data_IF_192930499221
#
_entry.id   IF_192930499221
#
_cell.length_a   1.000
_cell.length_b   1.000
_cell.length_c   1.000
_cell.angle_alpha   90.00
_cell.angle_beta   90.00
_cell.angle_gamma   90.00
#
_symmetry.space_group_name_H-M   'P 1'
#
loop_
_entity.id
_entity.type
_entity.pdbx_description
1 polymer ?
#
# COMPACT_ATOMS: atom_id res chain seq x y z
N UNK A 1 -28.04 -50.30 -8.53
CA UNK A 1 -26.81 -49.60 -9.55
C UNK A 1 -27.13 -48.06 -9.19
N UNK A 2 -26.17 -47.76 -8.55
CA UNK A 2 -26.26 -46.11 -8.38
C UNK A 2 -25.00 -45.94 -9.11
N UNK A 3 -25.39 -44.80 -10.26
CA UNK A 3 -24.04 -44.28 -11.12
C UNK A 3 -23.91 -42.86 -9.80
N UNK A 4 -22.88 -42.92 -9.49
CA UNK A 4 -22.29 -41.70 -8.93
C UNK A 4 -21.82 -41.15 -9.98
N UNK A 5 -22.51 -39.77 -10.32
CA UNK A 5 -22.34 -38.38 -10.84
C UNK A 5 -20.75 -37.70 -10.52
N UNK A 6 -19.59 -38.26 -10.76
CA UNK A 6 -18.52 -37.51 -10.70
C UNK A 6 -18.11 -36.17 -11.80
N UNK A 7 -19.32 -35.09 -11.63
CA UNK A 7 -19.41 -34.30 -12.39
C UNK A 7 -18.44 -33.19 -11.36
N UNK A 8 -17.23 -32.49 -11.36
CA UNK A 8 -16.77 -31.56 -10.12
C UNK A 8 -15.55 -31.17 -11.59
N UNK A 9 -15.62 -30.84 -12.36
CA UNK A 9 -14.50 -29.90 -13.23
C UNK A 9 -14.61 -28.87 -13.05
N UNK A 10 -13.52 -28.90 -11.98
CA UNK A 10 -12.84 -27.36 -11.74
C UNK A 10 -11.71 -27.18 -12.87
N UNK A 11 -12.67 -26.29 -13.53
CA UNK A 11 -10.92 -25.95 -14.89
C UNK A 11 -11.06 -24.40 -14.00
N UNK A 12 -9.49 -24.95 -13.61
CA UNK A 12 -9.06 -23.59 -13.38
C UNK A 12 -8.26 -22.77 -14.25
N UNK A 13 -8.56 -21.80 -15.28
CA UNK A 13 -8.59 -21.32 -16.08
C UNK A 13 -7.45 -19.85 -15.60
N UNK A 14 -5.97 -20.73 -15.39
CA UNK A 14 -5.13 -19.03 -15.25
C UNK A 14 -4.49 -18.57 -16.29
N UNK A 15 -5.20 -17.29 -15.98
CA UNK A 15 -5.26 -16.01 -17.03
C UNK A 15 -4.39 -15.14 -16.58
N UNK A 16 -2.95 -15.55 -16.90
CA UNK A 16 -1.89 -14.67 -17.17
C UNK A 16 -1.70 -13.15 -17.43
N UNK A 17 -1.21 -12.39 -17.26
CA UNK A 17 -1.30 -10.81 -17.24
C UNK A 17 -0.72 -10.37 -18.84
N UNK A 18 -1.49 -9.88 -19.22
CA UNK A 18 -0.90 -9.64 -20.67
C UNK A 18 1.09 -8.96 -21.00
N UNK A 19 1.59 -9.27 -21.97
CA UNK A 19 2.71 -8.81 -21.89
C UNK A 19 3.06 -7.54 -21.73
N UNK A 20 2.09 -6.42 -22.13
CA UNK A 20 1.88 -5.18 -22.49
C UNK A 20 2.20 -4.70 -20.72
N UNK A 21 1.05 -5.85 -20.13
CA UNK A 21 1.15 -4.61 -18.84
C UNK A 21 2.66 -5.58 -17.93
N UNK A 22 3.25 -6.89 -18.28
CA UNK A 22 4.01 -7.24 -17.69
C UNK A 22 5.19 -6.61 -17.96
N UNK A 23 5.80 -5.86 -19.20
CA UNK A 23 6.87 -4.54 -19.52
C UNK A 23 6.81 -3.74 -18.82
N UNK A 24 6.10 -3.30 -17.96
CA UNK A 24 5.86 -1.87 -17.29
C UNK A 24 5.83 -2.12 -15.56
N UNK A 25 5.94 -3.45 -15.40
CA UNK A 25 5.55 -3.99 -14.02
C UNK A 25 6.85 -2.91 -13.39
N UNK A 26 6.12 -2.89 -11.99
CA UNK A 26 7.26 -2.07 -10.93
C UNK A 26 8.20 -3.11 -10.16
N UNK A 27 7.47 -4.45 -10.40
CA UNK A 27 8.46 -5.71 -9.40
C UNK A 27 8.63 -7.07 -10.60
N UNK A 28 9.26 -7.66 -10.61
CA UNK A 28 10.16 -8.99 -11.44
C UNK A 28 10.20 -10.26 -10.12
N UNK A 29 10.28 -11.18 -10.74
CA UNK A 29 10.20 -12.29 -10.18
C UNK A 29 12.19 -12.41 -9.39
N UNK A 30 13.04 -11.26 -10.04
CA UNK A 30 14.21 -10.70 -9.69
C UNK A 30 13.87 -10.18 -7.70
N UNK A 31 12.84 -10.01 -7.47
CA UNK A 31 12.80 -9.03 -6.29
C UNK A 31 12.70 -10.67 -5.31
N UNK A 32 11.90 -11.64 -5.85
CA UNK A 32 11.96 -12.58 -4.88
C UNK A 32 13.31 -13.53 -4.71
N UNK A 33 13.95 -13.62 -5.74
CA UNK A 33 15.31 -14.07 -6.04
C UNK A 33 15.91 -13.52 -4.52
N UNK A 34 16.69 -12.37 -4.72
CA UNK A 34 16.99 -11.44 -4.24
C UNK A 34 16.99 -11.51 -2.66
N UNK A 35 15.35 -11.69 -2.41
CA UNK A 35 14.85 -11.65 -0.55
C UNK A 35 14.84 -13.21 -0.61
N UNK A 36 15.34 -14.31 -1.01
CA UNK A 36 15.53 -15.61 -1.07
C UNK A 36 16.85 -15.92 -1.02
N UNK A 37 17.76 -15.18 -1.20
CA UNK A 37 19.48 -14.98 -0.77
C UNK A 37 19.87 -14.33 0.18
N UNK A 38 19.14 -12.96 0.58
CA UNK A 38 19.35 -12.38 1.60
C UNK A 38 18.15 -12.15 2.13
N UNK A 39 17.30 -12.25 3.02
CA UNK A 39 15.89 -11.55 3.38
C UNK A 39 16.08 -10.43 4.41
N UNK A 40 17.35 -10.43 5.30
CA UNK A 40 17.63 -9.42 6.05
C UNK A 40 18.14 -8.17 5.14
N UNK A 41 19.03 -7.95 4.25
CA UNK A 41 19.52 -7.28 3.57
C UNK A 41 18.44 -6.82 2.89
N UNK A 42 17.65 -7.31 1.95
CA UNK A 42 16.82 -7.11 1.25
C UNK A 42 15.64 -6.41 2.05
N UNK A 43 15.24 -6.57 2.90
CA UNK A 43 14.21 -5.71 3.97
C UNK A 43 14.97 -4.65 4.37
N UNK A 44 16.46 -4.58 4.92
CA UNK A 44 16.75 -3.37 4.92
C UNK A 44 17.00 -1.95 3.86
N UNK A 45 17.13 -2.46 3.14
CA UNK A 45 17.02 -2.08 1.70
C UNK A 45 16.11 -1.16 1.05
N UNK A 46 14.70 -2.51 1.50
CA UNK A 46 13.35 -1.64 1.38
C UNK A 46 12.76 -0.52 2.29
N UNK A 47 13.31 -0.87 3.36
CA UNK A 47 13.16 -0.41 4.01
C UNK A 47 13.61 1.38 3.98
N UNK A 48 14.49 1.61 3.00
CA UNK A 48 15.20 2.78 3.03
C UNK A 48 14.27 3.89 2.14
N UNK A 49 13.25 3.56 1.47
CA UNK A 49 12.22 3.45 0.69
C UNK A 49 11.47 5.11 1.84
N UNK A 50 10.97 4.60 2.92
CA UNK A 50 10.77 5.70 4.14
C UNK A 50 11.84 6.42 4.61
N UNK A 51 10.77 7.61 5.32
CA UNK A 51 12.02 8.56 5.89
C UNK A 51 11.98 8.12 7.46
N UNK A 52 13.48 8.07 7.92
CA UNK A 52 13.56 7.52 9.52
C UNK A 52 14.24 8.88 9.34
N UNK A 53 13.27 9.44 10.90
CA UNK A 53 13.64 10.58 11.65
C UNK A 53 15.25 10.08 12.52
N UNK A 54 15.06 8.83 12.93
CA UNK A 54 16.43 8.20 13.38
C UNK A 54 16.66 6.60 12.28
N UNK A 55 17.94 6.50 11.88
CA UNK A 55 17.63 5.13 11.47
C UNK A 55 17.69 3.92 12.25
N UNK A 56 17.19 3.11 11.69
CA UNK A 56 17.40 1.07 12.63
C UNK A 56 18.98 0.96 13.18
N UNK A 57 19.51 0.40 14.15
CA UNK A 57 20.41 -0.21 14.20
C UNK A 57 20.43 -1.96 13.56
N UNK A 58 19.09 -2.60 14.30
CA UNK A 58 18.98 -3.68 13.56
C UNK A 58 17.90 -4.08 12.77
N UNK A 59 17.73 -4.65 11.43
CA UNK A 59 16.55 -5.14 10.72
C UNK A 59 15.79 -5.82 11.77
N UNK A 60 16.11 -7.45 12.26
CA UNK A 60 14.99 -8.21 12.96
C UNK A 60 15.77 -8.37 14.15
N UNK A 61 15.44 -8.34 15.23
CA UNK A 61 15.67 -9.45 16.39
C UNK A 61 14.30 -9.77 17.05
N UNK A 62 14.72 -11.44 16.71
CA UNK A 62 14.19 -12.74 16.98
C UNK A 62 14.58 -13.35 18.44
N UNK A 63 15.34 -12.81 19.27
CA UNK A 63 15.80 -13.34 20.53
C UNK A 63 15.28 -13.57 21.13
N UNK A 64 13.49 -12.85 21.42
CA UNK A 64 12.39 -13.27 22.45
C UNK A 64 11.29 -13.65 21.49
N UNK A 65 11.53 -15.04 20.94
CA UNK A 65 10.13 -15.36 20.49
C UNK A 65 9.30 -16.19 21.39
N UNK A 66 7.86 -15.67 20.97
CA UNK A 66 7.19 -15.57 19.38
C UNK A 66 7.41 -14.25 19.38
N UNK A 67 7.78 -13.06 20.11
CA UNK A 67 7.37 -11.33 19.99
C UNK A 67 8.88 -11.28 18.52
N UNK A 68 8.16 -10.76 17.23
CA UNK A 68 9.34 -10.14 16.27
C UNK A 68 9.72 -8.71 16.72
N UNK A 69 10.87 -7.96 16.71
CA UNK A 69 11.31 -7.09 16.86
C UNK A 69 11.96 -6.19 15.30
N UNK A 70 11.22 -5.42 14.55
CA UNK A 70 11.41 -5.38 13.30
C UNK A 70 11.69 -3.37 13.27
N UNK A 71 13.13 -3.29 13.09
CA UNK A 71 13.65 -2.31 12.80
C UNK A 71 14.26 -1.55 13.99
N UNK A 72 14.77 -1.86 14.66
CA UNK A 72 15.24 -1.70 16.40
C UNK A 72 15.73 -0.31 16.37
N UNK A 73 15.62 0.27 17.13
CA UNK A 73 15.92 1.80 17.48
C UNK A 73 15.65 2.50 16.36
N UNK A 74 14.98 2.18 15.69
CA UNK A 74 14.16 3.35 14.23
C UNK A 74 12.87 4.04 14.68
N UNK A 75 13.08 5.20 14.68
CA UNK A 75 12.31 6.17 14.71
C UNK A 75 11.56 7.22 12.87
N UNK A 76 10.39 6.67 13.03
CA UNK A 76 9.74 7.07 11.97
C UNK A 76 8.27 7.88 11.89
N UNK A 77 7.64 8.66 11.26
CA UNK A 77 6.65 9.26 11.29
C UNK A 77 5.35 8.86 10.29
N UNK A 78 4.53 8.20 10.50
CA UNK A 78 3.68 7.48 9.20
C UNK A 78 2.60 8.70 8.77
N UNK A 79 2.32 9.41 9.77
CA UNK A 79 1.79 10.73 8.98
C UNK A 79 3.19 11.49 7.97
N UNK A 80 4.02 11.56 7.88
CA UNK A 80 5.34 11.90 7.71
C UNK A 80 5.53 11.50 6.16
N UNK A 81 5.41 10.28 6.11
CA UNK A 81 5.55 9.05 5.03
C UNK A 81 4.43 9.80 4.39
N UNK A 82 3.06 9.41 4.60
CA UNK A 82 2.35 9.33 4.30
C UNK A 82 1.68 10.53 2.82
N UNK A 83 2.01 11.99 3.89
CA UNK A 83 1.11 13.15 3.34
C UNK A 83 2.29 13.62 3.39
N UNK A 84 3.00 14.21 4.43
CA UNK A 84 3.58 15.62 4.85
C UNK A 84 5.21 15.92 3.65
N UNK A 85 5.80 14.89 3.23
CA UNK A 85 6.73 14.09 2.17
C UNK A 85 6.19 14.75 0.59
N UNK A 86 4.89 14.17 0.68
CA UNK A 86 4.23 14.64 -0.96
C UNK A 86 3.50 15.89 -1.12
N UNK A 87 3.27 17.00 -0.21
CA UNK A 87 3.09 18.09 -0.12
C UNK A 87 4.11 18.98 -0.12
N UNK A 88 5.54 18.78 0.54
CA UNK A 88 6.51 19.27 0.07
C UNK A 88 6.25 20.25 -1.52
N UNK A 89 7.44 21.40 -1.50
CA UNK A 89 7.54 21.91 -3.17
C UNK A 89 7.94 21.22 -3.48
N UNK A 90 7.86 20.64 -4.44
CA UNK A 90 8.49 19.99 -5.77
C UNK A 90 8.20 18.59 -5.82
N UNK A 91 7.28 18.48 -4.59
CA UNK A 91 7.04 16.73 -4.79
C UNK A 91 5.45 16.75 -4.83
N UNK A 92 4.75 17.51 -5.14
CA UNK A 92 3.65 17.74 -4.81
C UNK A 92 3.04 16.90 -6.32
N UNK A 93 2.31 16.24 -6.15
CA UNK A 93 1.87 15.38 -7.93
C UNK A 93 0.73 15.94 -8.43
N UNK A 94 0.26 16.35 -9.57
CA UNK A 94 -0.62 17.43 -9.96
C UNK A 94 -1.92 16.09 -9.38
N UNK A 95 -3.17 17.06 -9.62
CA UNK A 95 -4.11 15.81 -9.09
C UNK A 95 -4.61 15.51 -10.00
N UNK A 96 -4.86 14.10 -10.24
CA UNK A 96 -4.97 13.55 -11.53
C UNK A 96 -6.61 13.54 -12.32
N UNK A 97 -7.39 13.50 -11.29
CA UNK A 97 -9.40 13.76 -11.36
C UNK A 97 -9.68 14.87 -10.48
N UNK A 98 -10.18 15.90 -11.37
CA UNK A 98 -11.16 16.60 -11.06
C UNK A 98 -12.20 16.30 -10.13
N UNK A 99 -12.24 16.63 -9.35
CA UNK A 99 -13.23 16.80 -8.35
C UNK A 99 -14.93 16.78 -9.06
N UNK A 100 -15.48 15.85 -8.78
CA UNK A 100 -16.54 16.43 -9.50
C UNK A 100 -17.42 17.22 -8.26
N UNK A 101 -17.59 18.19 -8.49
CA UNK A 101 -18.18 19.22 -7.58
C UNK A 101 -19.41 18.83 -7.18
N UNK A 102 -20.18 18.98 -6.41
CA UNK A 102 -21.74 19.04 -6.41
C UNK A 102 -22.31 19.96 -7.00
N UNK A 103 -22.68 20.44 -7.95
CA UNK A 103 -22.95 21.94 -8.35
C UNK A 103 -24.49 21.76 -8.11
N UNK A 104 -24.75 21.95 -6.35
CA UNK A 104 -26.02 21.68 -5.66
C UNK A 104 -26.39 22.54 -4.71
N UNK A 105 -26.42 23.91 -4.85
CA UNK A 105 -26.43 25.24 -3.87
C UNK A 105 -28.01 25.20 -3.80
N UNK A 106 -28.49 24.41 -2.70
CA UNK A 106 -29.70 24.37 -2.23
C UNK A 106 -29.88 25.59 -1.70
N UNK A 107 -30.92 26.65 -1.97
CA UNK A 107 -31.04 27.72 -1.26
C UNK A 107 -32.21 27.40 -0.34
N UNK A 108 -31.66 27.94 1.08
CA UNK A 108 -32.46 27.84 2.46
C UNK A 108 -33.51 28.74 2.43
N UNK A 109 -34.36 28.17 2.69
CA UNK A 109 -35.65 28.75 2.77
C UNK A 109 -35.60 29.89 4.52
N UNK A 110 -35.30 31.28 4.27
CA UNK A 110 -35.41 31.91 4.60
C UNK A 110 -36.69 31.52 6.17
N UNK A 111 -35.86 31.19 7.48
CA UNK A 111 -36.63 31.03 8.62
C UNK A 111 -36.58 32.51 9.60
N UNK A 112 -37.26 33.32 8.91
CA UNK A 112 -38.20 34.56 9.94
C UNK A 112 -39.26 34.13 10.38
N UNK A 113 -38.30 33.95 11.54
CA UNK A 113 -39.68 33.68 12.83
C UNK A 113 -39.60 34.65 13.70
N UNK A 114 -40.87 35.76 13.49
CA UNK A 114 -40.89 36.88 14.97
C UNK A 114 -40.94 35.65 16.59
N UNK A 115 -39.80 36.88 17.02
CA UNK A 115 -39.60 36.47 18.30
C UNK A 115 -40.98 37.48 19.32
N UNK A 116 -41.66 36.21 20.31
CA UNK A 116 -42.91 36.49 20.96
C UNK A 116 -42.34 36.15 22.57
#
# INVERSE_FOLDING_TARGET
MIKLGTDNDHRSDIYRPSLEFTATANAGPELRAAADEDRLAFWAKQAERLHWHAPFSEVLDWSDAPVAKWFVNGRLNVAYNCVDRHVLPGQRRPRRHPLRGRTGRHPRPDLQRPAR
#
